data_IF_271341591554
#
_entry.id   IF_271341591554
#
_cell.length_a   1.000
_cell.length_b   1.000
_cell.length_c   1.000
_cell.angle_alpha   90.00
_cell.angle_beta   90.00
_cell.angle_gamma   90.00
#
_symmetry.space_group_name_H-M   'P 1'
#
loop_
_entity.id
_entity.type
_entity.pdbx_description
1 polymer ?
#
# COMPACT_ATOMS: atom_id res chain seq x y z
N UNK A 1 11.06 3.88 -11.05
CA UNK A 1 9.76 4.72 -10.66
C UNK A 1 9.53 5.12 -9.18
N UNK A 2 8.84 6.39 -9.25
CA UNK A 2 9.24 7.21 -7.65
C UNK A 2 7.87 6.63 -6.67
N UNK A 3 8.05 6.19 -5.51
CA UNK A 3 6.93 6.15 -4.65
C UNK A 3 7.23 6.58 -3.32
N UNK A 4 5.88 7.54 -2.86
CA UNK A 4 6.24 8.03 -1.48
C UNK A 4 6.19 6.52 -0.60
N UNK A 5 6.40 7.31 0.51
CA UNK A 5 6.80 6.84 1.82
C UNK A 5 5.71 5.54 2.61
N UNK A 6 4.11 6.53 2.28
CA UNK A 6 3.24 5.15 2.03
C UNK A 6 2.76 4.22 1.22
N UNK A 7 3.17 4.52 0.21
CA UNK A 7 3.38 3.82 -1.39
C UNK A 7 4.48 2.57 -0.92
N UNK A 8 5.37 2.74 -0.27
CA UNK A 8 6.30 1.89 -0.14
C UNK A 8 5.41 1.06 0.83
N UNK A 9 5.51 1.31 1.82
CA UNK A 9 4.32 0.93 3.08
C UNK A 9 3.34 -0.34 2.44
N UNK A 10 2.65 0.19 1.74
CA UNK A 10 1.58 -0.03 1.39
C UNK A 10 1.84 -1.93 0.52
N UNK A 11 2.79 -1.50 -0.25
CA UNK A 11 3.67 -3.02 -0.94
C UNK A 11 4.38 -3.41 -0.31
N UNK A 12 5.17 -2.95 0.30
CA UNK A 12 5.92 -3.99 1.35
C UNK A 12 5.13 -4.73 2.56
N UNK A 13 3.56 -4.28 3.07
CA UNK A 13 2.73 -4.49 3.91
C UNK A 13 2.12 -6.27 2.89
N UNK A 14 1.60 -5.64 1.88
CA UNK A 14 1.07 -6.80 0.68
C UNK A 14 2.22 -8.06 0.47
N UNK A 15 3.47 -7.74 0.44
CA UNK A 15 4.38 -7.95 -0.26
C UNK A 15 5.13 -9.23 0.97
N UNK A 16 4.50 -9.33 2.52
CA UNK A 16 4.62 -10.00 3.52
C UNK A 16 3.73 -11.23 3.69
N UNK A 17 2.46 -10.93 3.51
CA UNK A 17 1.45 -11.67 3.05
C UNK A 17 1.71 -12.79 1.90
N UNK A 18 1.60 -14.58 2.89
CA UNK A 18 1.44 -15.32 1.43
C UNK A 18 1.72 -15.03 0.16
N UNK A 19 -0.14 -14.52 0.42
CA UNK A 19 -0.68 -14.34 -1.60
C UNK A 19 -0.68 -13.23 -1.55
N UNK A 20 -0.18 -12.35 -1.68
CA UNK A 20 0.53 -10.77 -1.50
C UNK A 20 -1.16 -9.87 -1.42
N UNK A 21 -1.87 -10.02 -0.65
CA UNK A 21 -3.27 -9.84 -0.35
C UNK A 21 -3.34 -9.47 0.87
N UNK A 22 -3.74 -8.42 1.48
CA UNK A 22 -4.65 -7.79 2.26
C UNK A 22 -6.24 -7.17 2.19
N UNK A 23 -6.02 -6.61 3.47
CA UNK A 23 -7.63 -5.67 3.82
C UNK A 23 -6.85 -4.34 3.96
N UNK A 24 -8.01 -3.59 3.40
CA UNK A 24 -7.26 -2.23 3.44
C UNK A 24 -7.46 -1.21 4.80
N UNK A 25 -7.67 -2.19 5.96
CA UNK A 25 -8.35 -1.47 6.79
C UNK A 25 -6.38 -2.25 7.52
N UNK A 26 -5.85 -2.79 7.87
CA UNK A 26 -4.60 -2.82 8.05
C UNK A 26 -3.86 -1.61 7.55
N UNK A 27 -3.97 -1.28 6.57
CA UNK A 27 -2.96 0.23 6.22
C UNK A 27 -2.95 1.31 7.26
N UNK A 28 -3.72 1.31 8.11
CA UNK A 28 -4.01 2.55 8.86
C UNK A 28 -2.90 2.48 9.81
N UNK A 29 -1.87 0.82 10.32
CA UNK A 29 -0.95 1.21 10.65
C UNK A 29 0.25 1.83 10.72
N UNK A 30 0.33 2.12 9.40
CA UNK A 30 1.20 3.29 9.25
C UNK A 30 0.77 4.60 9.81
N UNK A 31 0.50 4.95 10.09
CA UNK A 31 -0.06 5.93 10.47
C UNK A 31 0.60 6.28 12.44
N UNK A 32 -0.03 4.55 12.49
CA UNK A 32 0.76 4.33 14.22
C UNK A 32 2.46 5.02 14.25
N UNK A 33 2.85 5.13 13.32
CA UNK A 33 4.42 5.01 13.61
C UNK A 33 5.39 6.26 13.21
N UNK A 34 4.29 7.25 12.91
CA UNK A 34 4.81 8.54 11.99
C UNK A 34 4.77 9.65 13.72
N UNK A 35 5.26 10.80 13.89
CA UNK A 35 4.64 11.64 14.38
C UNK A 35 4.11 12.50 14.11
N UNK A 36 4.02 13.27 12.93
CA UNK A 36 3.27 14.18 12.41
C UNK A 36 2.29 13.51 11.57
N UNK A 37 0.73 12.99 12.53
CA UNK A 37 0.00 12.97 11.72
C UNK A 37 -0.95 13.60 10.63
N UNK A 38 -1.88 13.19 9.92
CA UNK A 38 -2.80 14.27 9.55
C UNK A 38 -3.93 13.34 10.38
N UNK A 39 -5.20 14.68 10.15
CA UNK A 39 -6.32 14.08 10.83
C UNK A 39 -6.69 13.10 10.40
N UNK A 40 -7.24 12.07 12.02
CA UNK A 40 -7.76 10.44 11.28
C UNK A 40 -9.09 10.52 10.26
N UNK A 41 -9.85 11.95 10.24
CA UNK A 41 -10.58 11.62 9.12
C UNK A 41 -9.81 11.69 7.85
N UNK A 42 -9.10 12.16 7.83
CA UNK A 42 -8.40 12.35 6.07
C UNK A 42 -7.70 10.78 6.14
N UNK A 43 -7.35 9.82 7.24
CA UNK A 43 -6.50 9.02 6.93
C UNK A 43 -6.93 7.89 5.93
N UNK A 44 -8.24 7.69 5.33
CA UNK A 44 -9.28 7.04 4.57
C UNK A 44 -8.67 7.33 2.99
N UNK A 45 -8.96 8.98 3.21
CA UNK A 45 -8.98 9.39 1.72
C UNK A 45 -7.02 9.54 1.11
N UNK A 46 -6.40 9.67 2.15
CA UNK A 46 -5.12 9.64 1.54
C UNK A 46 -4.73 8.13 1.17
N UNK A 47 -5.30 6.63 2.18
CA UNK A 47 -5.12 5.65 1.58
C UNK A 47 -5.15 5.26 0.79
N UNK A 48 -6.99 5.87 0.20
CA UNK A 48 -7.49 5.47 -1.12
C UNK A 48 -6.55 5.70 -2.20
N UNK A 49 -6.45 7.32 -2.26
CA UNK A 49 -5.31 7.79 -3.05
C UNK A 49 -4.46 6.85 -3.47
N UNK A 50 -3.61 6.78 -2.91
CA UNK A 50 -2.07 5.76 -2.67
C UNK A 50 -2.92 4.77 -3.44
N UNK A 51 -3.54 4.04 -2.60
CA UNK A 51 -3.59 2.73 -3.28
C UNK A 51 -4.15 3.05 -4.69
N UNK A 52 -5.23 3.53 -5.20
CA UNK A 52 -5.30 4.08 -6.31
C UNK A 52 -4.53 4.29 -7.51
N UNK A 53 -3.03 4.96 -7.34
CA UNK A 53 -2.41 5.35 -7.89
C UNK A 53 -0.89 4.51 -8.18
N UNK A 54 -1.17 3.16 -6.81
CA UNK A 54 -0.60 1.85 -7.26
C UNK A 54 -1.26 1.28 -8.37
N UNK A 55 -2.29 1.12 -8.11
CA UNK A 55 -3.50 0.48 -9.22
C UNK A 55 -3.22 0.86 -10.90
N UNK A 56 -3.19 2.13 -10.95
CA UNK A 56 -2.99 3.09 -12.07
C UNK A 56 -1.57 2.76 -12.52
N UNK A 57 -0.71 2.43 -11.69
CA UNK A 57 0.89 2.04 -12.10
C UNK A 57 0.99 0.44 -12.47
N UNK A 58 -0.36 -0.24 -12.22
CA UNK A 58 0.05 -1.56 -12.16
C UNK A 58 0.39 -2.61 -11.08
N UNK A 59 0.62 -1.76 -10.19
CA UNK A 59 1.64 -2.47 -8.94
C UNK A 59 0.34 -3.48 -8.17
N UNK A 60 -0.62 -3.23 -8.50
CA UNK A 60 -1.69 -3.55 -7.27
C UNK A 60 -3.38 -4.11 -7.84
N UNK A 61 -4.11 -4.86 -7.49
CA UNK A 61 -5.37 -4.85 -8.06
C UNK A 61 -6.00 -4.53 -6.73
N UNK A 62 -7.73 -4.14 -6.83
CA UNK A 62 -8.27 -3.63 -5.74
C UNK A 62 -9.52 -4.47 -6.07
N UNK A 63 -9.86 -4.85 -4.40
CA UNK A 63 -11.41 -5.72 -4.93
C UNK A 63 -12.68 -4.53 -4.10
N UNK A 64 -13.63 -4.76 -4.33
CA UNK A 64 -14.88 -3.89 -3.86
C UNK A 64 -15.50 -3.61 -5.04
N UNK A 65 -16.47 -2.87 -3.77
CA UNK A 65 -17.73 -2.56 -4.52
C UNK A 65 -17.47 -1.12 -5.19
N UNK A 66 -17.91 -1.17 -6.57
CA UNK A 66 -18.20 0.13 -7.36
C UNK A 66 -18.97 0.42 -7.62
N UNK A 67 -19.34 1.67 -7.09
CA UNK A 67 -20.85 2.17 -7.19
C UNK A 67 -20.66 3.46 -8.82
N UNK A 68 -22.02 4.15 -9.10
CA UNK A 68 -21.58 5.12 -9.96
C UNK A 68 -20.76 6.26 -10.10
N UNK A 69 -20.94 6.74 -8.75
CA UNK A 69 -19.31 7.73 -8.05
C UNK A 69 -18.53 7.41 -7.18
N UNK A 70 -18.36 6.18 -6.62
CA UNK A 70 -17.05 6.15 -6.40
C UNK A 70 -16.88 4.80 -5.94
N UNK A 71 -15.53 4.23 -5.94
CA UNK A 71 -15.15 2.74 -5.72
C UNK A 71 -14.87 2.70 -3.98
N UNK A 72 -15.26 1.67 -3.68
CA UNK A 72 -14.99 1.41 -2.27
C UNK A 72 -14.04 -0.01 -2.55
N UNK A 73 -12.66 0.28 -2.12
CA UNK A 73 -11.67 -0.53 -2.39
C UNK A 73 -11.79 -1.59 -0.68
N UNK A 74 -11.68 -2.78 -0.67
CA UNK A 74 -11.78 -3.42 0.98
C UNK A 74 -10.62 -3.65 1.11
N UNK A 75 -10.23 -4.92 0.05
CA UNK A 75 -9.00 -5.51 -0.17
C UNK A 75 -8.20 -5.19 -1.65
N UNK A 76 -6.76 -5.15 -1.38
CA UNK A 76 -5.60 -5.27 -2.10
C UNK A 76 -4.93 -6.70 -2.64
N UNK A 77 -4.26 -6.35 -3.72
CA UNK A 77 -3.44 -7.50 -3.71
C UNK A 77 -2.40 -7.37 -4.76
N UNK A 78 -1.00 -6.97 -4.86
CA UNK A 78 -0.11 -7.32 -5.66
C UNK A 78 0.13 -8.07 -7.10
N UNK A 79 0.05 -7.67 -8.10
CA UNK A 79 0.49 -7.81 -9.33
C UNK A 79 1.67 -8.21 -9.64
N UNK A 80 2.39 -9.68 -10.25
CA UNK A 80 3.69 -9.82 -10.70
C UNK A 80 4.65 -8.67 -10.42
N UNK A 81 4.30 -7.60 -11.49
CA UNK A 81 5.15 -6.29 -11.08
C UNK A 81 5.30 -5.51 -9.93
N UNK A 82 3.84 -5.90 -9.15
CA UNK A 82 4.16 -5.09 -7.67
C UNK A 82 5.17 -6.09 -6.30
N UNK A 83 4.73 -7.48 -7.49
CA UNK A 83 5.58 -8.32 -6.28
C UNK A 83 6.61 -7.83 -6.16
N UNK A 84 7.95 -7.71 -7.22
CA UNK A 84 9.00 -7.38 -8.17
C UNK A 84 9.51 -5.94 -7.42
N UNK A 85 8.54 -5.20 -7.13
CA UNK A 85 8.72 -3.88 -6.49
C UNK A 85 9.00 -4.05 -5.00
N UNK A 86 7.99 -4.89 -4.51
CA UNK A 86 7.88 -5.04 -3.14
C UNK A 86 9.25 -5.86 -3.02
N UNK A 87 10.01 -7.00 -3.32
CA UNK A 87 11.10 -7.10 -3.41
C UNK A 87 12.36 -6.68 -3.07
N UNK A 88 12.40 -5.41 -3.87
CA UNK A 88 13.15 -4.65 -4.53
C UNK A 88 12.88 -3.62 -3.05
N UNK A 89 12.16 -3.13 -2.27
CA UNK A 89 11.77 -2.45 -1.43
C UNK A 89 12.28 -3.07 -0.23
N UNK A 90 12.25 -4.58 0.03
CA UNK A 90 12.68 -5.70 1.03
C UNK A 90 13.80 -5.24 1.01
N UNK A 91 14.37 -5.61 0.12
CA UNK A 91 16.51 -6.13 -0.27
C UNK A 91 16.50 -4.50 0.25
N UNK A 92 16.35 -3.36 0.07
CA UNK A 92 17.07 -2.02 0.49
C UNK A 92 16.91 -2.35 1.54
N UNK A 93 15.94 -2.66 2.63
CA UNK A 93 15.76 -2.22 3.82
C UNK A 93 16.60 -3.64 4.60
N UNK A 94 16.85 -4.42 4.08
CA UNK A 94 17.69 -5.48 4.84
C UNK A 94 18.69 -5.07 4.60
N UNK A 95 19.42 -3.72 3.71
CA UNK A 95 20.45 -3.63 3.28
C UNK A 95 21.02 -2.67 4.67
N UNK A 96 19.98 -2.02 5.19
CA UNK A 96 20.46 -0.76 5.84
C UNK A 96 20.66 -1.48 7.12
N UNK A 97 19.70 -1.93 7.90
CA UNK A 97 20.82 -2.70 9.22
C UNK A 97 21.68 -3.47 9.48
N UNK A 98 22.21 -3.91 8.49
CA UNK A 98 23.60 -4.26 8.50
C UNK A 98 24.62 -4.10 8.45
N UNK A 99 24.62 -2.62 8.55
CA UNK A 99 25.88 -1.60 9.15
C UNK A 99 26.22 -2.20 10.60
#
# INVERSE_FOLDING_TARGET
MRLSNLQKYILLECGQTKNGRILRGRLKGFYDKIDKKPKKEMWTKIITRSIERLIDKELMIGFGERTKYKWFIKEIKLTALGRREARKLMGEQMKLPLR
#
